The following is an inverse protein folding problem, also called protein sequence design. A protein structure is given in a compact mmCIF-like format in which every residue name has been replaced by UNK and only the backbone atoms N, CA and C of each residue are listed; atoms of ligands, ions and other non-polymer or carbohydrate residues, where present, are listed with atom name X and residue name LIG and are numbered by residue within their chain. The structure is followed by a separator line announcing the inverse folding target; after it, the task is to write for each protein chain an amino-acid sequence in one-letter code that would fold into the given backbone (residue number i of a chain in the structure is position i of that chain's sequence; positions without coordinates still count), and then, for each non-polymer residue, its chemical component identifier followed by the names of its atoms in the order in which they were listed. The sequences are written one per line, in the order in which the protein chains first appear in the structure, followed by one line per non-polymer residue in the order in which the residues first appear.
data_IF_420031709059
#
_entry.id   IF_420031709059
#
_cell.length_a   1.000
_cell.length_b   1.000
_cell.length_c   1.000
_cell.angle_alpha   90.00
_cell.angle_beta   90.00
_cell.angle_gamma   90.00
#
_symmetry.space_group_name_H-M   'P 1'
#
loop_
_entity.id
_entity.type
_entity.pdbx_description
1 polymer ?
#
# COMPACT_ATOMS: atom_id res chain seq x y z
N UNK A 1 -10.79 -1.01 -19.35
CA UNK A 1 -10.43 -0.22 -19.10
C UNK A 1 -11.83 0.49 -18.74
N UNK A 2 -12.33 0.21 -17.69
CA UNK A 2 -12.97 0.49 -17.04
C UNK A 2 -13.43 2.47 -16.82
N UNK A 3 -13.91 3.58 -17.35
CA UNK A 3 -13.57 4.76 -16.71
C UNK A 3 -13.74 4.87 -15.57
N UNK A 4 -12.66 5.41 -14.59
CA UNK A 4 -12.96 6.09 -13.32
C UNK A 4 -14.43 6.44 -12.65
N UNK A 5 -14.98 6.28 -12.06
CA UNK A 5 -15.79 7.37 -12.04
C UNK A 5 -15.71 8.16 -11.16
N UNK A 6 -15.45 9.28 -11.62
CA UNK A 6 -15.68 10.73 -11.26
C UNK A 6 -16.88 11.18 -10.37
N UNK A 7 -16.74 10.84 -9.09
CA UNK A 7 -17.70 11.44 -8.34
C UNK A 7 -17.50 10.81 -6.79
N UNK A 8 -16.76 10.97 -6.14
CA UNK A 8 -16.21 10.81 -4.74
C UNK A 8 -15.75 11.45 -4.01
N UNK A 9 -16.53 12.31 -3.26
CA UNK A 9 -15.94 13.73 -2.52
C UNK A 9 -15.37 13.01 -1.47
N UNK A 10 -14.14 12.72 -1.41
CA UNK A 10 -13.31 12.32 -0.14
C UNK A 10 -12.40 10.76 -1.07
N UNK A 11 -11.46 10.98 -0.90
CA UNK A 11 -10.56 9.84 -0.96
C UNK A 11 -10.96 8.26 -1.17
N UNK A 12 -11.10 7.30 -2.53
CA UNK A 12 -11.37 6.41 -2.27
C UNK A 12 -10.45 5.31 -2.64
N UNK A 13 -10.21 4.28 -2.20
CA UNK A 13 -9.69 3.36 -1.90
C UNK A 13 -9.94 1.81 -2.75
N UNK A 14 -9.48 1.24 -3.72
CA UNK A 14 -9.66 0.08 -4.80
C UNK A 14 -9.07 -0.96 -3.81
N UNK A 15 -10.27 -1.93 -3.85
CA UNK A 15 -10.13 -3.15 -3.41
C UNK A 15 -10.32 -3.84 -4.74
N UNK A 16 -9.71 -5.48 -4.29
CA UNK A 16 -9.79 -6.64 -5.83
C UNK A 16 -9.23 -7.99 -5.08
N UNK A 17 -8.82 -9.04 -6.01
CA UNK A 17 -8.21 -10.22 -5.88
C UNK A 17 -7.42 -9.90 -7.00
N UNK A 18 -5.76 -9.82 -6.34
CA UNK A 18 -4.95 -10.28 -7.40
C UNK A 18 -4.77 -10.96 -8.09
N UNK A 19 -4.38 -10.74 -9.93
CA UNK A 19 -4.26 -11.72 -10.83
C UNK A 19 -5.90 -11.51 -11.57
N UNK A 20 -7.19 -10.99 -10.79
CA UNK A 20 -8.24 -11.08 -10.95
C UNK A 20 -8.42 -9.84 -11.89
N UNK A 21 -9.63 -9.44 -12.62
CA UNK A 21 -10.00 -8.36 -13.53
C UNK A 21 -10.91 -7.45 -12.47
N UNK A 22 -12.16 -8.30 -11.68
CA UNK A 22 -12.93 -7.34 -10.94
C UNK A 22 -12.29 -6.27 -10.11
N UNK A 23 -12.68 -5.33 -9.54
CA UNK A 23 -12.51 -4.30 -9.07
C UNK A 23 -13.62 -3.40 -8.48
N UNK A 24 -13.25 -2.93 -7.16
CA UNK A 24 -14.44 -1.64 -6.53
C UNK A 24 -13.74 -0.94 -6.12
N UNK A 25 -14.38 0.64 -5.91
CA UNK A 25 -13.60 1.25 -5.26
C UNK A 25 -14.44 1.27 -3.78
N UNK A 26 -13.95 1.36 -2.40
CA UNK A 26 -14.56 2.16 -1.61
C UNK A 26 -14.06 3.37 -0.98
N UNK A 27 -15.58 3.85 -0.59
CA UNK A 27 -15.09 5.42 -0.39
C UNK A 27 -15.13 5.65 1.26
N UNK A 28 -14.61 6.73 1.26
CA UNK A 28 -14.41 7.19 2.96
C UNK A 28 -15.49 6.93 3.52
N UNK A 29 -16.96 6.62 3.13
CA UNK A 29 -18.16 6.39 4.16
C UNK A 29 -18.56 4.61 4.24
N UNK A 30 -17.65 3.58 3.27
CA UNK A 30 -17.97 2.21 3.31
C UNK A 30 -18.70 2.23 2.44
N UNK A 31 -19.07 2.95 1.45
CA UNK A 31 -20.30 2.87 0.29
C UNK A 31 -18.97 1.82 -0.94
N UNK A 32 -19.38 1.10 -1.54
CA UNK A 32 -19.05 0.17 -2.11
C UNK A 32 -19.23 0.54 -3.88
N UNK A 33 -18.83 0.89 -4.78
CA UNK A 33 -19.00 0.86 -6.24
C UNK A 33 -17.94 -0.16 -7.05
N UNK A 34 -18.49 -0.98 -7.82
CA UNK A 34 -17.75 -1.91 -8.98
C UNK A 34 -17.15 -1.08 -9.65
N UNK A 35 -16.05 -1.35 -10.66
CA UNK A 35 -15.61 -0.73 -11.80
C UNK A 35 -16.77 -0.90 -12.96
N UNK A 36 -17.74 -1.64 -12.91
CA UNK A 36 -18.99 -1.79 -13.73
C UNK A 36 -19.96 -0.60 -13.69
N UNK A 37 -19.96 -0.22 -11.98
CA UNK A 37 -20.89 0.98 -11.49
C UNK A 37 -21.58 0.42 -11.05
N UNK A 38 -21.89 -0.49 -10.78
CA UNK A 38 -22.93 -1.03 -9.59
C UNK A 38 -22.34 -0.91 -8.38
N UNK A 39 -23.50 0.29 -7.40
CA UNK A 39 -23.44 0.85 -6.10
C UNK A 39 -23.68 -0.16 -4.76
N UNK A 40 -23.62 -0.32 -3.84
CA UNK A 40 -24.15 -0.58 -2.62
C UNK A 40 -23.60 0.22 -1.34
N UNK A 41 -25.02 1.10 -1.09
CA UNK A 41 -25.16 2.07 -0.14
C UNK A 41 -25.49 1.07 1.45
N UNK A 42 -25.26 1.84 2.06
CA UNK A 42 -25.60 1.11 3.27
C UNK A 42 -26.18 2.03 4.62
N UNK A 43 -26.99 1.92 4.96
CA UNK A 43 -27.81 2.29 6.73
C UNK A 43 -27.94 1.65 7.70
N UNK A 44 -27.92 1.95 9.29
CA UNK A 44 -28.26 1.83 10.43
C UNK A 44 -29.40 2.24 10.61
N UNK A 45 -30.28 1.22 11.26
CA UNK A 45 -31.11 1.90 12.62
C UNK A 45 -30.42 1.15 13.93
N UNK A 46 -30.92 2.05 14.73
CA UNK A 46 -30.18 2.24 15.78
C UNK A 46 -31.49 2.68 16.44
N UNK A 47 -31.59 2.85 18.18
CA UNK A 47 -32.19 2.62 19.16
C UNK A 47 -32.88 4.26 18.97
N UNK A 48 -32.18 5.18 18.89
CA UNK A 48 -32.35 6.54 18.40
C UNK A 48 -32.70 7.07 17.14
N UNK A 49 -32.38 6.87 16.42
CA UNK A 49 -32.53 7.15 14.92
C UNK A 49 -32.03 6.22 13.48
N UNK A 50 -32.27 6.25 12.51
CA UNK A 50 -31.38 5.97 11.29
C UNK A 50 -30.35 6.76 11.53
N UNK A 51 -29.09 6.01 11.07
CA UNK A 51 -27.85 6.74 10.56
C UNK A 51 -27.23 6.53 9.39
N UNK A 52 -26.98 7.69 8.08
CA UNK A 52 -26.75 7.25 6.93
C UNK A 52 -25.50 7.73 7.22
N UNK A 53 -24.09 7.30 6.98
CA UNK A 53 -22.48 7.43 7.09
C UNK A 53 -22.15 8.01 6.11
N UNK A 54 -22.77 8.63 4.74
CA UNK A 54 -22.98 9.83 4.28
C UNK A 54 -23.02 10.79 4.74
N UNK A 55 -24.43 11.25 5.61
CA UNK A 55 -24.47 11.93 6.08
C UNK A 55 -23.32 12.28 7.57
N UNK A 56 -23.14 11.31 8.59
CA UNK A 56 -22.57 10.96 9.60
C UNK A 56 -21.44 12.02 9.65
N UNK A 57 -21.38 13.05 10.42
CA UNK A 57 -20.19 13.13 10.65
C UNK A 57 -18.72 12.42 11.70
N UNK A 58 -19.40 11.31 12.32
CA UNK A 58 -18.52 10.59 13.29
C UNK A 58 -17.86 9.27 12.53
N UNK A 59 -18.06 9.34 11.02
CA UNK A 59 -17.79 8.10 10.32
C UNK A 59 -15.90 8.10 10.33
N UNK A 60 -15.19 7.00 10.43
CA UNK A 60 -14.10 6.84 10.54
C UNK A 60 -13.62 5.75 9.78
N UNK A 61 -12.53 5.90 9.34
CA UNK A 61 -12.04 5.00 8.18
C UNK A 61 -10.57 4.28 8.03
N UNK A 62 -10.38 3.38 8.28
CA UNK A 62 -8.86 2.88 8.01
C UNK A 62 -9.00 1.77 6.98
N UNK A 63 -7.63 1.60 6.67
CA UNK A 63 -6.92 0.19 5.97
C UNK A 63 -6.33 -0.26 6.90
N UNK A 64 -6.28 -1.56 7.54
CA UNK A 64 -6.03 -3.18 8.44
C UNK A 64 -4.78 -2.96 7.83
N UNK A 65 -3.47 -2.61 8.52
CA UNK A 65 -2.59 -2.99 8.09
C UNK A 65 -1.72 -2.25 7.02
N UNK A 66 -2.35 -0.89 6.17
CA UNK A 66 -2.37 -0.38 5.06
C UNK A 66 -2.64 -1.32 3.91
N UNK A 67 -3.40 -2.39 4.63
CA UNK A 67 -3.59 -3.45 3.06
C UNK A 67 -4.94 -2.99 2.71
N UNK A 68 -5.70 -3.41 1.35
CA UNK A 68 -7.00 -3.35 0.80
C UNK A 68 -7.90 -3.94 1.49
N UNK A 69 -7.85 -3.73 2.68
CA UNK A 69 -8.97 -4.42 3.83
C UNK A 69 -9.52 -2.87 4.64
N UNK A 70 -10.59 -3.00 3.97
CA UNK A 70 -11.17 -1.40 4.81
C UNK A 70 -11.73 -1.52 6.19
N UNK A 71 -12.22 -1.00 7.12
CA UNK A 71 -12.46 -0.77 8.15
C UNK A 71 -13.48 0.50 8.89
N UNK A 72 -14.72 0.54 8.40
CA UNK A 72 -15.51 1.78 8.11
C UNK A 72 -16.64 1.54 9.88
N UNK A 73 -16.27 3.30 10.49
CA UNK A 73 -16.67 2.50 11.99
C UNK A 73 -17.61 4.20 11.97
N UNK A 74 -19.02 3.40 12.24
CA UNK A 74 -20.42 4.47 12.58
C UNK A 74 -20.68 5.04 14.03
N UNK A 75 -20.57 5.59 14.49
CA UNK A 75 -21.06 5.81 16.01
C UNK A 75 -22.46 5.82 15.73
N UNK A 76 -22.94 4.84 17.09
CA UNK A 76 -24.16 4.47 17.32
C UNK A 76 -24.83 5.18 18.61
N UNK A 77 -25.69 4.55 19.71
CA UNK A 77 -25.96 5.11 20.97
C UNK A 77 -24.85 3.78 21.41
N UNK A 78 -23.90 4.17 22.58
CA UNK A 78 -23.31 3.39 23.37
C UNK A 78 -22.64 2.50 22.86
N UNK A 79 -22.00 2.87 21.19
CA UNK A 79 -21.04 1.87 20.75
C UNK A 79 -20.80 2.38 19.51
N UNK A 80 -20.69 1.53 18.52
CA UNK A 80 -20.27 1.64 17.13
C UNK A 80 -20.59 0.39 16.51
N UNK A 81 -21.20 0.72 15.34
CA UNK A 81 -21.12 -0.26 14.00
C UNK A 81 -19.72 -0.05 12.77
N UNK A 82 -19.62 -1.23 13.22
CA UNK A 82 -17.86 -1.32 12.44
C UNK A 82 -18.21 -2.32 10.91
N UNK A 83 -18.18 -1.79 10.19
CA UNK A 83 -18.17 -2.42 8.38
C UNK A 83 -16.79 -2.70 8.18
N UNK A 84 -16.56 -4.12 8.31
CA UNK A 84 -15.20 -4.58 7.44
C UNK A 84 -15.69 -5.13 5.35
N UNK A 85 -14.75 -3.91 4.60
CA UNK A 85 -14.62 -4.49 3.46
C UNK A 85 -13.55 -5.05 2.82
N UNK A 86 -13.27 -6.25 1.99
CA UNK A 86 -12.08 -6.82 1.38
C UNK A 86 -12.32 -7.93 0.62
N UNK A 87 -11.82 -8.30 -0.09
CA UNK A 87 -11.74 -9.14 -1.40
C UNK A 87 -11.06 -10.53 -1.45
N UNK A 88 -11.66 -11.25 -1.72
CA UNK A 88 -11.38 -12.69 -1.21
C UNK A 88 -11.66 -13.86 -3.08
N UNK A 89 -10.24 -14.56 -2.92
CA UNK A 89 -10.78 -15.07 -4.68
C UNK A 89 -11.44 -16.78 -4.24
N UNK A 90 -12.00 -16.93 -3.41
CA UNK A 90 -12.31 -17.89 -2.98
C UNK A 90 -13.52 -18.06 -3.56
N UNK A 91 -14.14 -19.05 -3.62
CA UNK A 91 -15.33 -19.39 -4.82
C UNK A 91 -15.65 -18.36 -5.93
N UNK A 92 -14.59 -18.55 -6.93
CA UNK A 92 -14.76 -17.33 -8.22
C UNK A 92 -14.77 -15.84 -7.71
N UNK A 93 -14.02 -15.60 -6.73
CA UNK A 93 -14.12 -14.02 -6.37
C UNK A 93 -15.14 -13.63 -5.54
N UNK A 94 -15.01 -13.02 -4.28
CA UNK A 94 -16.08 -12.24 -3.67
C UNK A 94 -15.21 -11.28 -3.01
N UNK A 95 -16.65 -10.02 -3.03
CA UNK A 95 -16.36 -8.70 -1.97
C UNK A 95 -17.18 -8.64 -0.76
N UNK A 96 -16.29 -9.47 0.26
CA UNK A 96 -17.11 -9.50 1.69
C UNK A 96 -16.70 -7.86 2.03
N UNK A 97 -18.40 -7.95 2.92
CA UNK A 97 -19.03 -6.81 3.69
C UNK A 97 -19.18 -7.67 4.86
N UNK A 98 -18.22 -7.95 5.93
CA UNK A 98 -18.87 -8.33 7.46
C UNK A 98 -19.18 -6.75 8.06
N UNK A 99 -20.49 -7.09 9.01
CA UNK A 99 -21.25 -5.53 9.86
C UNK A 99 -20.46 -6.50 11.44
N UNK A 100 -19.87 -5.56 12.22
CA UNK A 100 -20.47 -6.49 13.56
C UNK A 100 -21.18 -4.89 14.31
N UNK A 101 -21.71 -5.70 15.60
CA UNK A 101 -22.42 -4.61 15.82
C UNK A 101 -21.86 -4.69 17.46
N UNK A 102 -20.79 -3.72 17.62
CA UNK A 102 -20.21 -2.44 18.73
C UNK A 102 -21.06 -2.10 19.64
N UNK A 103 -22.08 -2.49 19.85
CA UNK A 103 -23.15 -2.00 20.64
C UNK A 103 -23.95 -2.31 21.62
N UNK A 104 -24.32 -1.85 22.52
CA UNK A 104 -25.17 -3.07 23.86
C UNK A 104 -26.48 -3.22 23.48
N UNK A 105 -26.83 -2.45 22.18
CA UNK A 105 -28.47 -2.07 21.91
C UNK A 105 -28.50 -3.18 20.42
N UNK A 106 -29.43 -4.01 20.06
CA UNK A 106 -29.49 -4.55 18.57
C UNK A 106 -29.45 -3.28 17.98
N UNK A 107 -29.45 -3.49 16.23
CA UNK A 107 -29.50 -3.00 15.54
C UNK A 107 -29.77 -3.69 14.13
N UNK A 108 -30.17 -2.59 13.48
CA UNK A 108 -30.40 -3.59 11.89
C UNK A 108 -29.59 -2.23 10.92
N UNK A 109 -28.85 -3.71 9.98
CA UNK A 109 -28.10 -2.92 8.77
C UNK A 109 -29.07 -3.23 7.50
N UNK A 110 -29.15 -2.02 7.11
CA UNK A 110 -30.32 -1.97 5.73
C UNK A 110 -29.02 -1.74 4.44
N UNK A 111 -28.70 -2.84 3.15
CA UNK A 111 -28.38 -2.28 2.49
C UNK A 111 -29.24 -1.93 0.86
N UNK A 112 -28.74 -1.41 0.08
CA UNK A 112 -29.66 -0.25 -1.21
C UNK A 112 -30.08 -1.55 -2.14
N UNK A 113 -29.42 -2.87 -2.42
CA UNK A 113 -30.37 -3.47 -2.84
C UNK A 113 -29.62 -5.41 -2.46
N UNK A 114 -31.02 -6.12 -2.62
CA UNK A 114 -30.67 -7.40 -2.68
C UNK A 114 -29.78 -8.25 -3.43
N UNK A 115 -28.95 -7.61 -4.23
CA UNK A 115 -28.05 -8.44 -4.97
C UNK A 115 -26.83 -8.94 -4.46
N UNK A 116 -26.62 -9.56 -3.42
CA UNK A 116 -25.78 -10.06 -2.46
C UNK A 116 -25.71 -11.80 -2.00
N UNK A 117 -24.75 -12.11 -1.93
CA UNK A 117 -24.52 -13.45 -1.31
C UNK A 117 -24.73 -13.26 0.44
N UNK A 118 -25.77 -14.45 0.86
CA UNK A 118 -25.83 -13.97 2.37
C UNK A 118 -25.79 -15.01 3.11
N UNK A 119 -25.59 -15.28 4.38
CA UNK A 119 -25.34 -16.43 5.25
C UNK A 119 -26.96 -16.82 5.77
N UNK A 120 -27.90 -15.69 6.01
CA UNK A 120 -29.13 -15.65 6.55
C UNK A 120 -29.76 -14.84 5.33
N UNK A 121 -31.55 -15.43 5.21
CA UNK A 121 -32.20 -14.55 4.81
C UNK A 121 -32.25 -13.16 5.03
N UNK A 122 -32.16 -11.96 4.21
CA UNK A 122 -32.87 -11.00 4.81
C UNK A 122 -34.17 -10.84 5.71
N UNK A 123 -34.29 -9.96 6.18
CA UNK A 123 -35.41 -9.90 7.46
C UNK A 123 -36.79 -9.11 6.20
N UNK A 124 -38.20 -9.80 6.61
CA UNK A 124 -38.89 -10.10 5.58
C UNK A 124 -40.18 -8.42 6.52
N UNK A 125 -39.78 -8.28 7.36
CA UNK A 125 -40.12 -6.72 7.83
C UNK A 125 -39.90 -5.70 7.23
N UNK A 126 -41.05 -4.76 6.28
CA UNK A 126 -40.67 -3.60 5.87
C UNK A 126 -39.63 -2.12 6.67
N UNK A 127 -39.11 -2.15 5.43
CA UNK A 127 -37.67 -0.72 6.03
C UNK A 127 -38.99 0.39 6.23
N UNK A 128 -39.36 1.07 7.90
CA UNK A 128 -39.97 2.04 7.71
C UNK A 128 -39.23 3.43 8.26
N UNK A 129 -39.51 4.51 7.96
CA UNK A 129 -38.85 5.99 8.33
C UNK A 129 -37.75 6.23 8.07
N UNK A 130 -37.19 5.97 6.87
CA UNK A 130 -36.35 6.26 6.31
C UNK A 130 -36.45 5.75 4.35
N UNK A 131 -36.04 6.86 3.54
CA UNK A 131 -36.22 6.33 2.06
C UNK A 131 -34.92 5.69 1.84
N UNK A 132 -35.24 4.32 1.33
CA UNK A 132 -33.99 3.21 0.89
C UNK A 132 -34.26 3.53 -0.79
N UNK A 133 -33.59 2.74 -1.49
CA UNK A 133 -34.15 2.25 -3.04
C UNK A 133 -35.22 1.09 -2.56
N UNK A 134 -35.94 0.91 -4.00
CA UNK A 134 -36.74 0.28 -4.07
C UNK A 134 -35.78 -1.16 -4.44
N UNK A 135 -35.85 -1.92 -3.88
CA UNK A 135 -34.83 -3.64 -3.85
C UNK A 135 -34.10 -3.71 -2.17
N UNK A 136 -33.82 -2.90 -1.61
CA UNK A 136 -33.08 -2.82 -0.02
C UNK A 136 -33.63 -3.97 0.64
N UNK A 137 -32.54 -4.12 0.95
CA UNK A 137 -32.46 -5.48 2.13
C UNK A 137 -32.17 -5.38 3.87
N UNK A 138 -32.86 -5.70 4.59
CA UNK A 138 -32.51 -5.33 5.65
C UNK A 138 -31.96 -6.50 6.95
N UNK A 139 -30.99 -7.07 7.88
CA UNK A 139 -30.48 -7.69 8.61
C UNK A 139 -30.40 -7.35 10.06
N UNK A 140 -31.05 -8.09 10.80
CA UNK A 140 -31.04 -7.71 12.35
C UNK A 140 -30.01 -7.94 13.15
N UNK A 141 -28.97 -7.26 13.64
CA UNK A 141 -27.49 -7.63 13.99
C UNK A 141 -27.95 -7.55 16.09
N UNK A 142 -27.51 -8.54 16.37
CA UNK A 142 -27.58 -8.47 17.72
C UNK A 142 -26.44 -7.99 18.54
N UNK A 143 -26.30 -8.02 19.80
CA UNK A 143 -25.22 -7.26 20.51
C UNK A 143 -23.77 -8.19 20.33
N UNK A 144 -22.81 -7.76 19.84
CA UNK A 144 -21.30 -8.75 19.28
C UNK A 144 -21.75 -9.61 18.22
N UNK A 145 -23.11 -9.36 17.50
CA UNK A 145 -22.95 -10.32 16.84
C UNK A 145 -22.35 -9.63 15.34
N UNK A 146 -21.77 -10.85 14.13
CA UNK A 146 -21.28 -9.92 12.68
C UNK A 146 -22.50 -10.95 12.01
N UNK A 147 -22.84 -9.42 11.07
CA UNK A 147 -23.12 -10.32 9.83
C UNK A 147 -22.29 -9.93 8.67
N UNK A 148 -22.21 -11.10 7.97
CA UNK A 148 -21.48 -11.45 6.76
C UNK A 148 -22.75 -11.41 5.51
N UNK A 149 -21.97 -10.47 4.87
CA UNK A 149 -22.66 -10.51 3.35
C UNK A 149 -21.22 -10.41 1.88
N UNK A 150 -21.64 -10.61 0.81
CA UNK A 150 -20.60 -10.92 0.09
C UNK A 150 -21.16 -10.20 -1.56
N UNK A 151 -20.51 -9.77 -2.03
CA UNK A 151 -20.92 -9.08 -3.39
C UNK A 151 -20.52 -10.32 -4.42
N UNK A 152 -20.52 -10.82 -5.20
CA UNK A 152 -20.05 -11.88 -6.06
C UNK A 152 -19.44 -11.11 -7.12
N UNK A 153 -18.17 -11.66 -7.39
CA UNK A 153 -17.29 -10.97 -8.78
C UNK A 153 -17.90 -12.22 -10.01
N UNK A 154 -18.10 -13.08 -10.00
CA UNK A 154 -18.93 -13.31 -11.18
C UNK A 154 -20.55 -13.96 -10.79
N UNK A 155 -20.97 -14.69 -11.29
CA UNK A 155 -22.83 -14.90 -10.90
C UNK A 155 -23.80 -14.56 -10.42
N UNK A 156 -24.60 -15.14 -9.72
CA UNK A 156 -25.75 -14.48 -9.41
C UNK A 156 -25.65 -14.65 -7.82
N UNK A 157 -26.48 -13.45 -7.08
CA UNK A 157 -26.90 -13.19 -5.92
C UNK A 157 -27.43 -15.08 -4.97
N UNK A 158 -27.35 -15.15 -4.22
CA UNK A 158 -27.69 -16.15 -3.43
C UNK A 158 -27.36 -16.96 -1.48
N UNK A 159 -26.65 -17.80 -1.45
CA UNK A 159 -26.06 -18.44 0.20
C UNK A 159 -24.74 -17.74 -0.11
N UNK A 160 -24.51 -17.59 1.24
CA UNK A 160 -22.76 -16.96 1.30
C UNK A 160 -22.04 -18.17 1.36
N UNK A 161 -21.20 -18.56 0.85
CA UNK A 161 -20.10 -19.94 0.67
C UNK A 161 -19.32 -19.73 2.28
N UNK A 162 -19.42 -20.96 2.53
CA UNK A 162 -18.94 -21.27 4.73
C UNK A 162 -17.42 -21.20 4.47
N UNK A 163 -16.61 -21.08 3.69
CA UNK A 163 -15.08 -21.36 3.76
C UNK A 163 -14.99 -20.14 2.58
N UNK A 164 -14.95 -19.07 3.38
CA UNK A 164 -13.89 -17.85 2.69
C UNK A 164 -13.29 -17.19 3.44
N UNK A 165 -11.97 -16.79 3.20
CA UNK A 165 -11.16 -15.44 3.95
C UNK A 165 -11.96 -14.92 5.07
N UNK A 166 -11.08 -14.69 5.61
CA UNK A 166 -11.57 -13.71 7.27
C UNK A 166 -10.33 -12.23 6.40
N UNK A 167 -10.94 -10.99 7.26
CA UNK A 167 -10.01 -9.88 7.03
C UNK A 167 -8.78 -9.77 7.17
N UNK A 168 -8.44 -10.49 8.40
CA UNK A 168 -6.70 -10.75 8.92
C UNK A 168 -6.39 -11.55 7.98
N UNK A 169 -6.58 -12.66 7.43
CA UNK A 169 -6.27 -13.31 6.90
C UNK A 169 -5.77 -12.78 5.38
N UNK A 170 -6.84 -12.07 4.87
CA UNK A 170 -6.46 -11.15 3.30
C UNK A 170 -5.17 -10.21 3.54
N UNK A 171 -5.34 -9.36 5.01
CA UNK A 171 -4.79 -8.71 5.60
C UNK A 171 -3.17 -9.45 5.71
N UNK A 172 -2.66 -10.16 6.02
CA UNK A 172 -1.38 -10.83 6.20
C UNK A 172 -1.22 -11.37 5.00
N UNK A 173 -2.04 -11.83 3.75
CA UNK A 173 -1.51 -12.12 2.53
C UNK A 173 -1.16 -10.75 1.67
N UNK A 174 -2.09 -9.80 1.90
CA UNK A 174 -1.16 -8.98 1.47
C UNK A 174 -0.06 -7.63 1.24
N UNK A 175 0.35 -8.03 3.17
CA UNK A 175 1.76 -7.58 3.93
C UNK A 175 2.52 -8.37 3.00
N UNK A 176 2.31 -9.89 3.76
CA UNK A 176 3.55 -10.46 2.72
C UNK A 176 3.70 -10.59 1.14
N UNK A 177 2.99 -10.09 0.83
CA UNK A 177 3.56 -9.75 -1.00
C UNK A 177 4.25 -8.67 -1.07
N UNK A 178 4.03 -7.64 -0.14
CA UNK A 178 4.54 -6.38 -0.11
C UNK A 178 5.66 -6.50 -0.01
N UNK A 179 6.13 -7.02 1.59
CA UNK A 179 7.31 -7.12 1.92
C UNK A 179 8.05 -7.77 1.13
N UNK A 180 7.81 -8.55 -0.05
CA UNK A 180 8.84 -9.20 -1.38
C UNK A 180 9.80 -8.47 -1.29
N UNK A 181 9.15 -6.79 -1.92
CA UNK A 181 9.95 -6.13 -2.38
C UNK A 181 10.82 -5.01 -1.52
N UNK A 182 10.33 -4.64 0.28
CA UNK A 182 11.53 -4.76 0.97
C UNK A 182 10.54 -4.91 1.98
N UNK A 183 10.57 -5.24 3.63
CA UNK A 183 10.27 -5.06 5.10
C UNK A 183 10.81 -3.99 5.70
N UNK A 184 10.03 -3.35 6.73
CA UNK A 184 10.47 -2.25 7.51
C UNK A 184 9.63 -2.38 8.19
N UNK A 185 10.35 -2.15 9.59
CA UNK A 185 9.74 -2.25 11.16
C UNK A 185 10.03 -1.24 11.65
N UNK A 186 8.74 0.32 11.38
CA UNK A 186 9.75 1.38 12.24
C UNK A 186 8.95 1.68 13.15
N UNK A 187 9.32 2.77 14.16
CA UNK A 187 8.97 3.30 15.19
C UNK A 187 7.57 4.08 14.78
N UNK A 188 7.31 4.91 13.25
CA UNK A 188 6.44 5.39 13.06
C UNK A 188 5.56 4.49 12.01
N UNK A 189 4.32 3.75 12.86
CA UNK A 189 3.59 2.78 11.80
C UNK A 189 2.76 3.17 10.36
N UNK A 190 2.56 4.67 10.55
CA UNK A 190 1.89 5.67 9.74
C UNK A 190 2.84 5.35 8.32
N UNK A 191 4.09 5.18 8.36
CA UNK A 191 4.90 5.18 7.75
C UNK A 191 5.15 3.70 6.49
N UNK A 192 4.87 2.75 7.52
CA UNK A 192 4.29 1.33 7.08
C UNK A 192 3.92 1.24 6.56
N UNK A 193 2.21 1.35 7.22
CA UNK A 193 0.56 1.38 6.59
C UNK A 193 0.64 1.94 5.01
N UNK A 194 1.37 3.10 4.99
CA UNK A 194 1.21 3.81 3.89
C UNK A 194 2.24 3.77 2.68
N UNK A 195 3.39 2.47 3.06
CA UNK A 195 4.11 2.00 2.17
C UNK A 195 3.45 0.69 1.58
N UNK A 196 2.72 -0.18 2.64
CA UNK A 196 1.56 -1.36 2.06
C UNK A 196 0.99 -1.08 1.27
N UNK A 197 -0.04 0.61 1.59
CA UNK A 197 -0.88 0.86 0.79
C UNK A 197 -0.40 1.15 -0.25
N UNK A 198 0.57 2.20 -0.47
CA UNK A 198 1.14 2.36 -2.40
C UNK A 198 1.32 1.20 -2.80
N UNK A 199 1.88 -0.14 -2.13
CA UNK A 199 1.91 -0.88 -3.37
C UNK A 199 0.66 -2.08 -3.45
N UNK A 200 -0.13 -1.87 -2.65
CA UNK A 200 -1.09 -2.83 -3.03
C UNK A 200 -2.47 -2.02 -3.75
N UNK A 201 -1.94 -0.75 -4.30
CA UNK A 201 -2.93 0.25 -5.29
C UNK A 201 -1.77 -0.15 -6.36
N UNK A 202 -0.59 -0.50 -6.77
CA UNK A 202 -0.07 -0.57 -7.44
C UNK A 202 -0.32 -1.90 -8.28
N UNK A 203 -0.32 -2.80 -6.89
CA UNK A 203 -0.72 -4.13 -7.27
C UNK A 203 -2.42 -4.92 -8.19
N UNK A 204 -2.81 -3.59 -7.82
CA UNK A 204 -4.56 -3.93 -8.37
C UNK A 204 -5.21 -2.52 -9.23
N UNK A 205 -3.95 -1.63 -9.22
CA UNK A 205 -4.62 -0.44 -10.31
C UNK A 205 -3.43 -0.61 -11.72
N UNK A 206 -2.27 -1.10 -11.30
CA UNK A 206 -1.56 -1.05 -12.18
C UNK A 206 -0.47 0.53 -11.76
N UNK A 207 0.83 0.32 -12.77
CA UNK A 207 1.72 1.39 -12.96
C UNK A 207 0.43 2.69 -13.91
N UNK A 208 1.26 4.09 -12.68
CA UNK A 208 0.71 5.03 -13.82
C UNK A 208 0.74 5.06 -14.86
N UNK A 209 0.03 5.89 -16.21
CA UNK A 209 -0.11 6.28 -17.38
C UNK A 209 1.38 6.43 -18.07
N UNK A 210 2.47 6.18 -18.87
CA UNK A 210 3.43 6.48 -18.63
C UNK A 210 3.47 7.73 -19.78
N UNK A 211 2.36 8.56 -20.92
CA UNK A 211 2.05 9.42 -21.25
C UNK A 211 1.89 10.75 -20.15
N UNK A 212 1.30 10.66 -18.76
CA UNK A 212 1.07 11.44 -18.50
C UNK A 212 1.75 11.65 -17.25
N UNK A 213 2.59 10.34 -16.68
CA UNK A 213 3.62 10.26 -15.95
C UNK A 213 4.28 8.93 -16.05
N UNK A 214 5.15 8.94 -16.88
CA UNK A 214 6.57 8.27 -17.18
C UNK A 214 7.37 7.98 -15.70
N UNK A 215 7.37 8.52 -15.14
CA UNK A 215 8.50 8.55 -13.30
C UNK A 215 7.38 7.74 -12.85
N UNK A 216 6.36 8.04 -12.50
CA UNK A 216 5.56 7.21 -11.85
C UNK A 216 5.25 5.86 -12.53
N UNK A 217 4.91 5.55 -13.69
CA UNK A 217 5.36 4.61 -14.56
C UNK A 217 6.01 3.53 -14.28
N UNK A 218 7.28 4.17 -14.47
CA UNK A 218 8.38 3.06 -14.29
C UNK A 218 8.87 2.87 -12.76
N UNK A 219 8.85 3.46 -11.64
CA UNK A 219 8.40 2.94 -9.91
C UNK A 219 7.77 2.45 -10.04
N UNK A 220 6.04 2.42 -10.76
CA UNK A 220 5.27 1.36 -10.55
C UNK A 220 5.73 -0.18 -11.31
N UNK A 221 5.83 0.35 -12.30
CA UNK A 221 7.08 -0.98 -12.93
C UNK A 221 7.89 -1.88 -12.15
N UNK A 222 8.76 -1.24 -11.92
CA UNK A 222 9.62 -1.79 -11.42
C UNK A 222 9.55 -2.36 -10.29
N UNK A 223 8.20 -1.78 -9.09
CA UNK A 223 7.44 -1.97 -8.02
C UNK A 223 7.12 -3.61 -8.21
N UNK A 224 6.75 -3.62 -9.05
CA UNK A 224 5.25 -4.78 -9.41
C UNK A 224 6.05 -5.85 -9.62
N UNK A 225 7.64 -5.79 -10.30
CA UNK A 225 9.12 -6.75 -10.80
C UNK A 225 9.73 -7.34 -8.98
N UNK A 226 9.69 -6.24 -8.17
CA UNK A 226 10.05 -6.28 -6.87
C UNK A 226 9.05 -7.24 -6.03
N UNK A 227 7.80 -7.17 -6.42
CA UNK A 227 6.72 -7.97 -5.96
C UNK A 227 6.54 -9.26 -6.45
N UNK A 228 7.17 -9.34 -7.21
CA UNK A 228 6.71 -11.15 -7.81
C UNK A 228 6.02 -11.02 -9.37
N UNK A 229 6.10 -9.96 -9.77
CA UNK A 229 5.78 -9.83 -11.04
C UNK A 229 6.61 -10.28 -12.08
N UNK A 230 5.83 -10.82 -13.30
CA UNK A 230 7.17 -11.21 -14.18
C UNK A 230 8.03 -10.39 -14.87
N UNK A 231 9.31 -9.89 -14.69
CA UNK A 231 9.72 -9.39 -15.71
C UNK A 231 10.18 -8.83 -16.53
N UNK A 232 10.12 -10.47 -17.34
CA UNK A 232 10.68 -10.60 -18.60
C UNK A 232 8.99 -9.78 -19.33
N UNK A 233 8.04 -10.06 -18.89
CA UNK A 233 6.60 -9.49 -19.71
C UNK A 233 7.05 -7.59 -19.40
N UNK A 234 7.64 -7.37 -18.76
CA UNK A 234 7.80 -5.16 -18.46
C UNK A 234 8.65 -5.08 -18.70
N UNK A 235 9.73 -5.46 -18.75
CA UNK A 235 11.09 -5.25 -19.43
C UNK A 235 10.84 -3.86 -20.65
N UNK A 236 9.68 -4.39 -21.75
CA UNK A 236 10.08 -3.58 -22.71
C UNK A 236 9.13 -2.22 -22.67
N UNK A 237 8.05 -1.97 -21.31
CA UNK A 237 6.97 -0.91 -21.21
C UNK A 237 8.02 -0.20 -20.29
N UNK A 238 9.43 -1.07 -19.29
CA UNK A 238 9.70 -0.14 -18.96
C UNK A 238 11.05 0.86 -19.72
N UNK A 239 11.45 -0.07 -20.53
CA UNK A 239 12.22 0.67 -21.43
C UNK A 239 12.14 1.79 -22.25
N UNK A 240 10.31 1.42 -22.61
CA UNK A 240 10.30 2.72 -23.46
C UNK A 240 9.75 3.52 -22.92
N UNK A 241 9.24 3.58 -21.51
CA UNK A 241 8.90 4.59 -20.47
C UNK A 241 10.34 5.43 -19.81
N UNK A 242 11.29 4.52 -19.77
CA UNK A 242 13.03 5.31 -19.56
C UNK A 242 13.51 5.74 -20.48
N UNK A 243 13.23 5.68 -21.85
CA UNK A 243 13.60 6.28 -23.05
C UNK A 243 12.39 8.10 -23.33
N UNK A 244 11.21 7.59 -22.99
CA UNK A 244 10.46 9.17 -23.02
C UNK A 244 11.06 9.89 -22.03
N UNK A 245 11.43 9.40 -20.25
CA UNK A 245 11.87 10.30 -19.40
C UNK A 245 13.04 10.68 -19.80
N UNK A 246 14.30 9.68 -19.98
CA UNK A 246 15.25 10.03 -20.66
C UNK A 246 15.63 11.26 -21.43
N UNK A 247 14.64 11.25 -22.87
CA UNK A 247 14.35 12.25 -23.93
C UNK A 247 13.91 13.68 -23.25
N UNK A 248 12.80 13.48 -22.30
CA UNK A 248 12.27 14.59 -21.06
C UNK A 248 13.47 15.71 -20.76
N UNK A 249 14.25 14.59 -20.36
CA UNK A 249 15.46 14.98 -19.07
C UNK A 249 16.94 16.11 -20.10
N UNK A 250 16.79 15.17 -21.19
CA UNK A 250 18.01 16.30 -21.57
C UNK A 250 17.82 17.74 -21.71
N UNK A 251 16.74 18.47 -21.49
CA UNK A 251 16.49 19.57 -21.86
C UNK A 251 16.94 20.25 -19.85
N UNK A 252 16.29 19.53 -18.93
CA UNK A 252 16.26 20.28 -17.62
C UNK A 252 17.06 19.46 -16.59
N UNK A 253 17.50 18.48 -17.35
CA UNK A 253 18.08 17.72 -16.26
C UNK A 253 17.22 16.28 -15.35
N UNK A 254 17.40 15.55 -14.87
CA UNK A 254 17.07 14.47 -14.17
C UNK A 254 16.50 15.86 -12.09
N UNK A 255 15.04 15.62 -12.16
CA UNK A 255 14.83 15.62 -10.65
C UNK A 255 14.92 14.21 -9.81
N UNK A 256 14.77 14.61 -8.32
CA UNK A 256 15.26 13.09 -7.73
C UNK A 256 14.77 12.20 -8.23
N UNK A 257 13.15 12.05 -8.45
CA UNK A 257 12.70 11.24 -8.71
C UNK A 257 12.63 10.45 -10.11
N UNK A 258 12.96 11.32 -10.99
CA UNK A 258 13.29 10.87 -12.22
C UNK A 258 14.93 10.25 -12.24
N UNK A 259 15.76 10.45 -10.92
CA UNK A 259 16.58 9.71 -10.95
C UNK A 259 16.69 8.69 -10.00
N UNK A 260 15.60 8.37 -9.45
CA UNK A 260 15.09 7.61 -8.50
C UNK A 260 14.61 6.04 -9.56
N UNK A 261 13.57 6.63 -10.74
CA UNK A 261 13.11 5.90 -11.49
C UNK A 261 14.06 4.95 -12.42
N UNK A 262 14.82 5.67 -12.71
CA UNK A 262 16.39 5.57 -13.48
C UNK A 262 16.64 4.31 -12.93
N UNK A 263 17.26 4.47 -12.02
CA UNK A 263 18.39 3.51 -10.95
C UNK A 263 17.35 2.63 -10.59
N UNK A 264 16.34 2.66 -10.40
CA UNK A 264 15.10 1.25 -10.73
C UNK A 264 14.98 0.65 -11.92
N UNK A 265 15.14 1.10 -12.98
CA UNK A 265 15.66 0.23 -14.37
C UNK A 265 16.93 -0.37 -14.24
N UNK A 266 18.01 0.47 -14.04
CA UNK A 266 19.03 -0.54 -14.14
C UNK A 266 18.56 -1.90 -13.06
N UNK A 267 18.34 -1.72 -11.69
CA UNK A 267 18.17 -2.83 -10.85
C UNK A 267 16.76 -3.79 -11.69
N UNK A 268 16.10 -3.38 -12.82
CA UNK A 268 15.48 -4.18 -12.92
C UNK A 268 16.03 -5.17 -14.16
N UNK A 269 16.72 -4.60 -15.24
CA UNK A 269 17.72 -4.90 -16.10
C UNK A 269 18.86 -5.70 -15.55
N UNK A 270 19.54 -5.56 -14.60
CA UNK A 270 20.54 -6.58 -13.97
C UNK A 270 19.95 -7.71 -13.37
N UNK A 271 18.34 -7.53 -12.82
CA UNK A 271 17.48 -8.88 -12.49
C UNK A 271 17.28 -9.94 -13.64
N UNK A 272 17.09 -9.16 -14.78
CA UNK A 272 16.85 -10.17 -15.98
C UNK A 272 17.99 -10.60 -16.72
N UNK A 273 19.30 -10.10 -15.97
CA UNK A 273 20.66 -10.86 -17.06
C UNK A 273 20.90 -9.73 -17.67
N UNK A 274 20.32 -8.68 -18.24
CA UNK A 274 20.16 -7.78 -19.34
C UNK A 274 21.51 -6.61 -19.06
N UNK A 275 22.79 -7.48 -18.78
CA UNK A 275 24.15 -6.25 -18.15
C UNK A 275 24.52 -5.37 -18.96
N UNK A 276 24.08 -5.58 -20.69
CA UNK A 276 24.86 -4.17 -21.10
C UNK A 276 23.52 -3.22 -21.06
N UNK A 277 22.06 -3.25 -21.01
CA UNK A 277 21.06 -2.63 -20.93
C UNK A 277 21.22 -1.82 -19.76
N UNK A 278 21.17 -2.33 -18.44
CA UNK A 278 22.31 -1.88 -17.66
C UNK A 278 22.85 -0.93 -17.19
N UNK A 279 24.17 -1.53 -17.77
CA UNK A 279 25.26 -0.46 -18.29
C UNK A 279 24.84 0.99 -19.09
N UNK A 280 24.28 1.21 -20.00
CA UNK A 280 24.09 1.72 -20.81
C UNK A 280 22.36 3.29 -20.24
N UNK A 281 21.66 2.37 -19.15
CA UNK A 281 20.86 3.33 -18.52
C UNK A 281 21.98 4.15 -17.44
N UNK A 282 22.91 3.44 -16.79
CA UNK A 282 23.77 4.16 -15.96
C UNK A 282 24.24 4.96 -16.38
N UNK A 283 24.92 4.58 -17.64
CA UNK A 283 25.62 5.98 -18.11
C UNK A 283 25.11 7.03 -18.58
N UNK A 284 23.59 6.70 -18.74
CA UNK A 284 22.53 7.83 -19.02
C UNK A 284 22.05 8.58 -17.88
N UNK A 285 22.12 7.64 -16.85
CA UNK A 285 22.06 8.42 -15.34
C UNK A 285 22.39 9.14 -15.04
N UNK A 286 24.23 8.76 -15.19
CA UNK A 286 25.26 9.88 -14.95
C UNK A 286 25.42 10.97 -15.73
N UNK A 287 25.35 10.69 -17.10
CA UNK A 287 25.20 12.01 -17.85
C UNK A 287 23.63 12.81 -18.23
N UNK A 288 22.92 12.74 -17.32
CA UNK A 288 21.76 13.57 -16.36
C UNK A 288 21.88 14.09 -15.61
N UNK A 289 22.70 13.71 -15.06
CA UNK A 289 23.32 14.33 -13.30
C UNK A 289 21.97 13.47 -12.36
N UNK A 290 21.99 12.87 -12.50
CA UNK A 290 21.20 11.93 -11.11
C UNK A 290 21.62 11.61 -9.86
N UNK A 291 22.79 12.10 -9.37
CA UNK A 291 23.43 12.22 -8.12
C UNK A 291 23.67 13.81 -7.82
N UNK A 292 22.81 14.37 -8.39
CA UNK A 292 22.33 16.14 -8.11
C UNK A 292 21.45 16.79 -7.67
N UNK A 293 20.00 15.65 -7.92
CA UNK A 293 18.64 16.76 -7.36
C UNK A 293 18.09 16.04 -5.77
N UNK A 294 18.11 16.74 -4.63
CA UNK A 294 18.16 16.90 -3.61
C UNK A 294 16.73 15.48 -3.36
N UNK A 295 16.68 14.43 -2.57
CA UNK A 295 15.01 14.13 -1.65
C UNK A 295 14.60 15.45 -1.16
N UNK A 296 13.01 15.45 -1.67
CA UNK A 296 11.95 16.19 -0.53
C UNK A 296 12.19 15.88 0.77
N UNK A 297 11.92 17.46 1.87
CA UNK A 297 12.21 16.57 3.11
C UNK A 297 10.43 16.11 3.10
N UNK A 298 9.75 16.17 2.66
CA UNK A 298 8.37 15.99 2.76
C UNK A 298 8.16 14.47 1.90
N UNK A 299 7.40 13.83 2.72
CA UNK A 299 6.65 12.94 2.02
C UNK A 299 5.90 13.08 0.43
N UNK A 300 6.20 12.59 -0.49
CA UNK A 300 5.45 12.75 -1.50
C UNK A 300 4.52 11.49 -1.84
N UNK A 301 3.31 12.04 -2.43
CA UNK A 301 2.14 10.96 -2.69
C UNK A 301 2.39 10.01 -3.55
N UNK A 302 1.59 8.90 -3.88
CA UNK A 302 1.79 7.50 -4.59
C UNK A 302 2.83 7.19 -4.64
N UNK A 303 3.50 6.49 -6.26
CA UNK A 303 4.12 5.48 -5.81
C UNK A 303 5.78 5.96 -5.83
N UNK A 304 6.13 7.40 -5.90
CA UNK A 304 6.88 8.15 -5.42
C UNK A 304 7.28 8.32 -3.99
N UNK A 305 6.78 7.78 -3.05
CA UNK A 305 6.81 7.68 -1.46
C UNK A 305 7.34 6.48 -1.38
N UNK A 306 7.58 4.90 -2.19
CA UNK A 306 8.64 4.01 -2.06
C UNK A 306 9.84 4.78 -2.35
N UNK A 307 10.31 4.90 -3.17
CA UNK A 307 11.71 5.96 -3.48
C UNK A 307 11.89 6.76 -2.42
N UNK A 308 11.21 7.76 -2.21
CA UNK A 308 11.72 8.67 -1.11
C UNK A 308 11.92 7.74 0.47
N UNK A 309 11.15 7.15 1.10
CA UNK A 309 11.26 6.10 2.06
C UNK A 309 12.62 5.49 2.25
N UNK A 310 12.79 4.72 1.05
CA UNK A 310 13.72 4.03 1.35
C UNK A 310 15.11 4.97 1.18
N UNK A 311 15.01 5.73 0.28
CA UNK A 311 16.31 6.97 0.19
C UNK A 311 16.93 7.43 1.70
N UNK A 312 15.64 7.32 2.47
CA UNK A 312 16.06 7.96 3.80
C UNK A 312 16.58 7.13 5.27
N UNK A 313 16.22 6.00 4.46
CA UNK A 313 16.87 4.59 5.14
C UNK A 313 18.19 4.69 4.75
N UNK A 314 18.26 4.22 3.61
CA UNK A 314 19.25 3.79 2.79
C UNK A 314 19.73 4.30 1.20
N UNK A 315 20.18 5.31 1.11
CA UNK A 315 20.68 5.61 -0.56
C UNK A 315 21.98 5.19 -1.08
N UNK A 316 21.50 4.42 -2.11
CA UNK A 316 22.75 4.28 -2.82
C UNK A 316 23.01 5.23 -3.53
N UNK A 317 24.94 5.14 -3.76
CA UNK A 317 25.65 5.87 -4.68
C UNK A 317 26.11 5.16 -5.72
N UNK A 318 26.24 5.71 -7.02
CA UNK A 318 27.05 5.56 -8.31
C UNK A 318 28.22 5.36 -7.54
N UNK A 319 29.07 5.38 -6.32
CA UNK A 319 30.51 5.14 -6.50
C UNK A 319 30.71 3.94 -5.24
N UNK A 320 29.52 2.89 -5.68
CA UNK A 320 29.32 1.87 -4.78
C UNK A 320 29.52 1.76 -3.50
N UNK A 321 28.93 3.11 -3.08
CA UNK A 321 28.60 3.32 -1.61
C UNK A 321 26.94 3.18 -1.28
N UNK A 322 26.93 2.84 0.01
CA UNK A 322 25.18 3.43 0.31
C UNK A 322 24.86 3.74 1.76
N UNK A 323 24.63 5.01 1.80
CA UNK A 323 24.55 5.68 3.01
C UNK A 323 22.83 5.23 3.75
N UNK A 324 23.36 5.31 5.13
CA UNK A 324 22.47 4.49 6.04
C UNK A 324 22.17 5.81 7.13
N UNK A 325 20.47 6.06 6.57
CA UNK A 325 19.87 7.54 7.66
C UNK A 325 20.98 8.81 7.31
N UNK A 326 21.10 9.36 5.82
CA UNK A 326 21.63 10.07 5.61
C UNK A 326 21.02 11.62 6.14
N UNK A 327 20.10 11.79 6.34
CA UNK A 327 19.35 12.99 7.15
C UNK A 327 19.62 12.38 8.52
N UNK A 328 20.10 11.81 9.52
CA UNK A 328 19.93 11.03 10.49
C UNK A 328 18.78 10.29 10.85
N UNK A 329 18.92 10.23 12.25
CA UNK A 329 18.04 9.26 12.69
C UNK A 329 16.62 10.64 13.50
N UNK A 330 15.26 10.44 12.97
CA UNK A 330 13.75 11.17 13.25
C UNK A 330 14.21 11.21 15.04
N UNK A 331 13.77 12.39 15.59
CA UNK A 331 13.77 12.26 16.74
C UNK A 331 12.82 11.61 17.37
N UNK A 332 11.75 11.44 16.54
CA UNK A 332 10.32 10.09 17.42
C UNK A 332 10.85 8.87 17.33
N UNK A 333 12.01 8.81 16.67
CA UNK A 333 12.72 7.32 16.81
C UNK A 333 13.62 6.98 17.73
N UNK A 334 14.38 8.00 18.39
CA UNK A 334 15.33 7.97 19.56
C UNK A 334 14.86 6.89 20.84
N UNK A 335 15.46 5.71 20.64
CA UNK A 335 15.62 4.80 21.75
C UNK A 335 14.42 3.94 21.60
N UNK A 336 14.07 3.35 20.18
CA UNK A 336 12.90 3.03 19.56
C UNK A 336 14.20 1.72 18.86
N UNK A 337 13.32 0.40 18.99
CA UNK A 337 14.26 -0.48 17.96
C UNK A 337 13.73 -0.45 17.00
N UNK A 338 14.51 -0.95 15.56
CA UNK A 338 13.87 -0.81 14.22
C UNK A 338 14.84 -1.46 13.23
N UNK A 339 13.96 -1.86 12.33
CA UNK A 339 14.59 -3.02 11.27
C UNK A 339 14.05 -2.57 10.01
N UNK A 340 14.92 -2.99 8.69
CA UNK A 340 14.58 -2.95 7.72
C UNK A 340 15.40 -4.37 6.84
N UNK A 341 14.63 -4.20 5.67
CA UNK A 341 15.36 -5.66 5.18
C UNK A 341 15.18 -5.50 3.74
N UNK A 342 15.92 -6.05 2.68
CA UNK A 342 15.69 -5.66 1.29
C UNK A 342 15.81 -4.48 0.55
N UNK A 343 16.10 -3.39 1.20
CA UNK A 343 16.62 -2.15 1.10
C UNK A 343 17.26 -2.12 -0.44
N UNK A 344 17.14 -1.66 -1.48
CA UNK A 344 18.20 -0.74 -2.23
C UNK A 344 19.52 -0.47 -2.00
N UNK A 345 20.85 -1.15 -2.13
CA UNK A 345 21.84 -0.94 -1.98
C UNK A 345 22.94 -0.45 -3.05
N UNK A 346 22.45 -0.71 -4.30
CA UNK A 346 23.50 -0.89 -5.24
C UNK A 346 22.26 -1.60 -6.39
N UNK A 347 22.93 -1.37 -8.05
CA UNK A 347 22.10 -2.37 -8.73
C UNK A 347 22.13 -3.64 -9.03
N UNK A 348 22.85 -4.24 -7.96
CA UNK A 348 22.99 -5.81 -7.45
C UNK A 348 22.97 -5.91 -6.20
N UNK A 349 22.60 -4.77 -5.43
CA UNK A 349 23.42 -5.45 -3.91
C UNK A 349 21.57 -4.34 -3.03
N UNK A 350 21.95 -5.33 -2.08
CA UNK A 350 20.64 -5.11 -1.19
C UNK A 350 21.32 -5.12 0.40
N UNK A 351 20.32 -4.47 1.33
CA UNK A 351 21.24 -4.39 2.50
C UNK A 351 19.81 -4.51 3.62
N UNK A 352 20.25 -5.63 4.42
CA UNK A 352 19.05 -5.27 5.50
C UNK A 352 19.66 -4.75 6.67
N UNK A 353 19.47 -4.31 7.82
CA UNK A 353 19.83 -3.75 8.62
C UNK A 353 18.74 -3.46 9.89
N UNK A 354 19.47 -3.45 11.66
CA UNK A 354 18.71 -3.08 12.70
C UNK A 354 19.16 -2.52 13.34
N UNK A 355 18.46 -1.21 13.39
CA UNK A 355 18.94 -0.52 14.82
C UNK A 355 18.44 -0.79 16.27
N UNK A 356 19.42 -0.86 17.22
CA UNK A 356 19.12 -1.36 18.43
C UNK A 356 19.81 -0.91 19.68
N UNK A 357 19.54 -0.15 20.31
CA UNK A 357 19.82 1.31 21.12
C UNK A 357 20.21 0.32 22.81
N UNK A 358 21.30 0.71 23.28
CA UNK A 358 21.75 0.51 24.38
C UNK A 358 22.16 1.60 25.05
N UNK A 359 21.22 2.24 26.04
CA UNK A 359 21.52 3.26 26.86
C UNK A 359 21.21 4.59 25.46
N UNK A 360 22.15 5.46 25.41
CA UNK A 360 22.26 6.85 24.42
C UNK A 360 22.73 6.55 23.60
N UNK A 361 23.09 5.17 22.85
CA UNK A 361 24.04 4.58 21.73
C UNK A 361 23.28 3.77 21.27
N UNK A 362 23.29 3.50 19.67
CA UNK A 362 22.64 2.60 19.25
C UNK A 362 23.78 1.69 18.70
N UNK A 363 23.16 0.44 18.58
CA UNK A 363 23.97 -0.40 17.81
C UNK A 363 23.16 -0.83 16.45
N UNK A 364 24.19 -0.83 15.35
CA UNK A 364 23.35 -1.11 13.89
C UNK A 364 24.78 -2.29 13.78
N UNK A 365 23.51 -3.10 13.26
CA UNK A 365 23.77 -4.54 12.49
C UNK A 365 23.15 -4.60 11.21
N UNK A 366 24.00 -5.29 10.10
CA UNK A 366 23.72 -5.04 8.77
C UNK A 366 23.91 -6.30 8.61
N UNK A 367 23.15 -7.17 6.87
CA UNK A 367 23.55 -7.99 6.23
C UNK A 367 23.71 -7.47 4.67
N UNK A 368 24.39 -7.59 4.25
CA UNK A 368 24.15 -7.58 2.04
C UNK A 368 24.26 -9.01 2.17
N UNK A 369 23.41 -8.35 0.99
CA UNK A 369 23.05 -9.28 -0.19
C UNK A 369 23.62 -8.94 -1.15
N UNK A 370 23.91 -10.03 -2.36
CA UNK A 370 24.47 -9.43 -3.97
C UNK A 370 26.31 -9.30 -3.50
N UNK A 371 26.36 -7.97 -4.93
CA UNK A 371 27.97 -7.78 -4.74
C UNK A 371 28.02 -6.80 -3.79
N UNK A 372 29.41 -7.08 -3.08
CA UNK A 372 30.10 -6.11 -1.86
C UNK A 372 29.84 -4.63 -2.26
N UNK A 373 29.23 -4.31 -1.01
CA UNK A 373 28.88 -2.37 -1.22
C UNK A 373 29.33 -1.84 -0.07
N UNK A 374 29.99 -0.60 -0.15
CA UNK A 374 30.71 0.16 1.26
C UNK A 374 29.54 0.93 2.13
N UNK A 375 28.99 0.21 2.74
CA UNK A 375 27.98 1.34 3.86
C UNK A 375 28.70 1.96 4.48
N UNK A 376 28.34 3.69 4.52
CA UNK A 376 28.48 5.08 4.88
C UNK A 376 27.03 4.92 5.91
N UNK A 377 27.79 5.67 7.17
CA UNK A 377 26.50 6.21 8.06
C UNK A 377 26.44 7.73 7.56
N UNK A 378 25.31 7.91 7.51
CA UNK A 378 24.80 9.61 7.13
C UNK A 378 24.89 10.65 8.18
N UNK A 379 24.23 11.53 8.46
CA UNK A 379 24.35 12.17 9.75
C UNK A 379 23.76 11.59 10.94
N UNK A 380 23.46 10.10 10.48
CA UNK A 380 23.18 9.84 11.99
C UNK A 380 25.11 9.20 12.69
N UNK A 381 25.64 8.67 11.92
CA UNK A 381 27.06 8.63 12.11
C UNK A 381 28.36 8.87 11.21
N UNK A 382 28.97 9.84 11.11
CA UNK A 382 29.37 10.73 9.65
C UNK A 382 31.01 9.88 9.62
N UNK A 383 31.26 9.36 10.81
CA UNK A 383 32.65 8.90 10.56
C UNK A 383 32.26 7.31 10.40
N UNK A 384 31.52 6.24 10.61
CA UNK A 384 31.52 5.07 10.52
C UNK A 384 31.31 4.49 9.01
N UNK A 385 31.62 3.36 9.02
CA UNK A 385 32.27 2.64 7.82
C UNK A 385 32.05 1.27 7.97
N UNK A 386 31.07 0.88 7.33
CA UNK A 386 30.75 -0.66 7.25
C UNK A 386 31.29 -1.57 6.18
N UNK A 387 31.90 -2.67 6.65
CA UNK A 387 32.15 -3.78 5.22
C UNK A 387 32.05 -4.79 5.47
N UNK A 388 31.89 -5.62 4.40
CA UNK A 388 31.80 -7.13 4.80
C UNK A 388 29.85 -7.39 4.36
N UNK A 389 30.08 -8.63 4.25
CA UNK A 389 28.80 -8.78 4.03
C UNK A 389 27.82 -8.96 5.22
N UNK A 390 28.06 -8.94 6.60
CA UNK A 390 27.42 -8.53 7.73
C UNK A 390 28.55 -7.83 9.01
N UNK A 391 27.78 -7.35 9.68
CA UNK A 391 28.62 -7.31 10.79
C UNK A 391 27.72 -6.40 11.81
N UNK A 392 28.34 -5.56 13.00
CA UNK A 392 27.69 -5.16 14.15
C UNK A 392 28.69 -4.18 14.63
N UNK A 393 27.81 -2.39 14.95
CA UNK A 393 29.07 -1.91 15.25
C UNK A 393 27.91 -0.57 16.44
N UNK A 394 28.57 0.24 17.27
CA UNK A 394 28.05 0.42 18.04
C UNK A 394 28.12 2.33 17.54
N UNK A 395 26.78 2.88 17.31
CA UNK A 395 27.02 4.44 16.79
C UNK A 395 27.31 5.14 17.42
N UNK A 396 27.60 6.59 16.99
CA UNK A 396 27.77 7.39 18.00
C UNK A 396 26.34 7.96 18.92
N UNK A 397 26.04 8.31 19.74
CA UNK A 397 24.89 9.14 20.75
C UNK A 397 24.89 9.85 19.37
N UNK A 398 22.87 10.43 19.13
CA UNK A 398 22.57 11.04 17.94
C UNK A 398 22.98 12.47 18.58
N UNK A 399 22.81 13.51 17.73
CA UNK A 399 22.95 14.69 18.10
C UNK A 399 21.68 15.30 17.97
N UNK A 400 21.35 16.55 19.16
CA UNK A 400 19.99 16.54 19.22
C UNK A 400 19.16 17.61 17.64
#
# INVERSE_FOLDING_TARGET
MGQRVEDLEGGSTTIGVLGGHWRAEVDARGRIVTWEGSALDWWIAAEDRWHDPRHELTVRQQCVDGTPVLETRVRVPGGDVVQRVYAVADAGGVTMIEVENDSPAPVAVVFSHGRLLTQRPPATVPIEGIEVPAGAVSFPIGHHATLRVGIPHTGNPGPLPAELGTPLAVARGWTRLTETASRVVLPDAALVERLVSVRCQVLLNGPADPVSDAVGSLLGLTELVRMGSDAVGLVPEAVSAAERLARAARTCGLDWDGAAALSAVERLLVSVGDHRAAADVAALWARLGGSGAPVPEHAPDGIRFVPWLEYRLARPLSNNTCVLLEAGHPQGWLGANWEVHHLPAGPRSQVGYAVRWHGERPAVLWEITGEPVVLVGGSAAPSWRGSGTSGEDLWPEPQP
#
